data_IF_679311727132
#
_entry.id   IF_679311727132
#
_cell.length_a   1.000
_cell.length_b   1.000
_cell.length_c   1.000
_cell.angle_alpha   90.00
_cell.angle_beta   90.00
_cell.angle_gamma   90.00
#
_symmetry.space_group_name_H-M   'P 1'
#
loop_
_entity.id
_entity.type
_entity.pdbx_description
1 polymer ?
#
# COMPACT_ATOMS: atom_id res chain seq x y z
N UNK A 1 5.30 10.70 -11.47
CA UNK A 1 6.53 10.62 -11.32
C UNK A 1 6.49 11.88 -9.72
N UNK A 2 6.68 10.50 -8.35
CA UNK A 2 6.59 10.68 -7.42
C UNK A 2 7.58 11.69 -6.89
N UNK A 3 7.82 12.12 -5.84
CA UNK A 3 8.47 13.01 -4.96
C UNK A 3 9.53 12.10 -5.02
N UNK A 4 9.62 11.07 -4.44
CA UNK A 4 10.59 10.43 -4.44
C UNK A 4 12.03 10.21 -5.64
N UNK A 5 11.67 10.42 -6.88
CA UNK A 5 11.96 10.19 -8.06
C UNK A 5 13.35 11.07 -7.94
N UNK A 6 13.49 11.97 -7.25
CA UNK A 6 15.04 12.50 -6.89
C UNK A 6 15.66 12.02 -6.13
N UNK A 7 15.29 11.20 -5.23
CA UNK A 7 16.26 10.07 -4.66
C UNK A 7 16.58 8.96 -4.92
N UNK A 8 15.94 8.84 -6.42
CA UNK A 8 16.63 8.04 -7.36
C UNK A 8 17.32 8.47 -7.92
N UNK A 9 17.16 9.47 -8.74
CA UNK A 9 18.33 10.03 -9.45
C UNK A 9 19.83 10.64 -8.65
N UNK A 10 19.47 10.92 -7.57
CA UNK A 10 20.74 10.88 -6.85
C UNK A 10 21.28 10.16 -6.31
N UNK A 11 20.94 8.71 -6.37
CA UNK A 11 21.45 7.94 -5.66
C UNK A 11 20.63 6.37 -5.51
N UNK A 12 20.23 5.44 -6.72
CA UNK A 12 19.26 4.46 -6.53
C UNK A 12 19.77 3.57 -5.06
N UNK A 13 20.79 3.85 -4.44
CA UNK A 13 21.21 3.14 -3.01
C UNK A 13 20.47 4.05 -2.14
N UNK A 14 20.11 4.84 -2.18
CA UNK A 14 19.26 6.07 -1.10
C UNK A 14 18.22 5.41 -1.44
N UNK A 15 17.06 5.55 -2.43
CA UNK A 15 16.06 5.18 -2.46
C UNK A 15 15.54 4.29 -1.74
N UNK A 16 16.71 2.66 -2.47
CA UNK A 16 15.99 1.30 -1.46
C UNK A 16 16.55 1.69 0.13
N UNK A 17 17.27 2.03 0.62
CA UNK A 17 17.21 2.25 2.19
C UNK A 17 16.56 3.34 2.71
N UNK A 18 15.89 3.97 1.45
CA UNK A 18 14.72 4.84 2.07
C UNK A 18 13.21 4.05 2.05
N UNK A 19 13.29 3.11 1.33
CA UNK A 19 11.78 2.54 0.63
C UNK A 19 11.65 0.87 2.13
N UNK A 20 13.20 0.77 2.29
CA UNK A 20 13.96 -0.34 3.57
C UNK A 20 13.50 0.22 4.96
N UNK A 21 13.03 1.84 5.15
CA UNK A 21 13.15 2.46 6.61
C UNK A 21 12.00 1.98 7.26
N UNK A 22 11.25 1.30 6.91
CA UNK A 22 9.88 1.37 7.73
C UNK A 22 9.86 0.48 9.01
N UNK A 23 10.62 -1.02 9.30
CA UNK A 23 10.73 -1.19 10.08
C UNK A 23 11.14 -0.60 10.96
N UNK A 24 12.44 0.19 10.70
CA UNK A 24 13.03 1.41 11.52
C UNK A 24 12.18 2.26 12.23
N UNK A 25 11.06 2.95 11.97
CA UNK A 25 10.35 3.84 12.33
C UNK A 25 9.56 3.16 13.32
N UNK A 26 9.09 1.89 13.55
CA UNK A 26 8.59 0.87 14.31
C UNK A 26 9.49 0.74 15.78
N UNK A 27 10.52 0.33 15.05
CA UNK A 27 11.68 0.20 16.21
C UNK A 27 11.59 0.95 17.08
N UNK A 28 12.12 2.49 16.41
CA UNK A 28 12.57 3.43 17.15
C UNK A 28 11.98 4.05 18.16
N UNK A 29 11.69 3.99 19.56
CA UNK A 29 11.30 4.64 20.69
C UNK A 29 10.50 6.11 20.12
N UNK A 30 10.92 6.74 19.28
CA UNK A 30 10.65 8.41 18.89
C UNK A 30 9.28 8.08 18.63
N UNK A 31 8.49 9.11 19.41
CA UNK A 31 6.60 9.05 19.00
C UNK A 31 6.26 9.25 17.42
N UNK A 32 7.39 10.75 17.21
CA UNK A 32 7.30 11.38 16.22
C UNK A 32 7.71 10.24 14.98
N UNK A 33 8.46 9.04 15.01
CA UNK A 33 8.44 8.30 14.01
C UNK A 33 7.12 6.96 13.33
N UNK A 34 6.18 6.96 14.45
CA UNK A 34 4.75 6.77 14.37
C UNK A 34 4.10 7.79 13.36
N UNK A 35 3.79 8.73 13.42
CA UNK A 35 3.22 9.59 12.86
C UNK A 35 4.09 9.79 11.74
N UNK A 36 5.06 9.21 11.61
CA UNK A 36 5.99 9.48 10.17
C UNK A 36 5.75 8.31 9.28
N UNK A 37 5.05 6.90 9.73
CA UNK A 37 4.91 5.53 9.63
C UNK A 37 3.73 5.62 9.24
N UNK A 38 2.55 6.36 9.49
CA UNK A 38 1.48 6.74 9.19
C UNK A 38 1.18 7.42 7.86
N UNK A 39 1.67 8.44 7.85
CA UNK A 39 2.00 9.81 6.88
C UNK A 39 3.33 8.92 5.72
N UNK A 40 4.04 7.84 5.83
CA UNK A 40 4.90 7.13 4.86
C UNK A 40 3.91 6.50 4.05
N UNK A 41 2.64 5.79 4.55
CA UNK A 41 1.53 4.53 4.10
C UNK A 41 0.98 5.26 3.88
N UNK A 42 0.19 6.40 4.10
CA UNK A 42 -0.44 6.79 3.18
C UNK A 42 -0.26 7.86 2.40
N UNK A 43 1.37 7.88 1.86
CA UNK A 43 1.34 8.40 0.31
C UNK A 43 1.49 7.80 -0.41
N UNK A 44 0.70 8.27 -1.87
CA UNK A 44 0.75 7.36 -3.15
C UNK A 44 1.99 6.92 -3.38
N UNK A 45 3.02 7.86 -3.90
CA UNK A 45 4.44 8.06 -4.42
C UNK A 45 5.08 7.01 -4.06
N UNK A 46 4.85 6.48 -2.52
CA UNK A 46 5.59 5.53 -1.60
C UNK A 46 5.05 4.43 -1.68
N UNK A 47 4.20 3.97 -1.61
CA UNK A 47 3.18 2.85 -2.12
C UNK A 47 3.29 2.61 -3.70
N UNK A 48 3.90 2.99 -4.64
CA UNK A 48 4.51 3.13 -6.04
C UNK A 48 5.24 3.08 -6.25
N UNK A 49 6.35 3.56 -5.27
CA UNK A 49 7.89 2.68 -5.51
C UNK A 49 8.18 2.02 -4.83
N UNK A 50 7.55 1.66 -3.92
CA UNK A 50 8.10 0.14 -3.09
C UNK A 50 7.46 -0.99 -4.21
N UNK A 51 6.15 -0.05 -4.65
CA UNK A 51 5.65 -1.40 -5.34
C UNK A 51 6.75 -1.78 -6.54
N UNK A 52 7.07 -0.82 -7.49
CA UNK A 52 7.75 -1.05 -8.58
C UNK A 52 9.02 -1.38 -8.35
N UNK A 53 9.71 -1.61 -7.28
CA UNK A 53 11.07 -1.22 -7.29
C UNK A 53 11.33 -2.99 -7.02
N UNK A 54 12.82 -2.86 -7.81
CA UNK A 54 13.53 -4.50 -8.18
C UNK A 54 13.54 -5.64 -7.33
N UNK A 55 13.54 -4.87 -5.69
CA UNK A 55 13.80 -5.99 -4.84
C UNK A 55 12.88 -6.40 -3.61
N UNK A 56 11.85 -5.29 -3.69
CA UNK A 56 10.57 -5.45 -3.12
C UNK A 56 9.65 -5.56 -3.86
N UNK A 57 8.66 -5.20 -3.89
CA UNK A 57 6.84 -5.55 -4.49
C UNK A 57 5.77 -5.51 -3.85
N UNK A 58 4.71 -5.79 -3.98
CA UNK A 58 3.53 -5.77 -3.02
C UNK A 58 3.48 -6.52 -1.89
N UNK A 59 3.96 -7.21 -1.64
CA UNK A 59 4.62 -8.33 -0.48
C UNK A 59 5.05 -7.54 0.61
N UNK A 60 6.33 -7.29 0.16
CA UNK A 60 6.84 -6.09 0.92
C UNK A 60 6.69 -4.99 1.49
N UNK A 61 5.93 -4.27 0.56
CA UNK A 61 4.57 -3.15 0.99
C UNK A 61 3.55 -3.74 2.22
N UNK A 62 3.06 -5.33 1.73
CA UNK A 62 1.70 -5.70 2.99
C UNK A 62 2.76 -6.04 3.80
N UNK A 63 3.92 -6.26 3.95
CA UNK A 63 4.80 -6.58 5.40
C UNK A 63 5.14 -5.12 6.12
N UNK A 64 4.99 -4.59 5.61
CA UNK A 64 5.34 -2.76 6.53
C UNK A 64 4.18 -2.82 7.09
N UNK A 65 2.76 -2.89 6.76
CA UNK A 65 1.29 -2.90 7.18
C UNK A 65 1.12 -3.76 8.18
N UNK A 66 1.89 -4.69 7.93
CA UNK A 66 1.60 -5.94 9.26
C UNK A 66 2.30 -5.51 10.58
N UNK A 67 3.10 -4.39 10.13
CA UNK A 67 3.62 -3.74 11.75
C UNK A 67 2.61 -2.71 12.42
N UNK A 68 1.23 -2.71 11.65
CA UNK A 68 0.59 -2.15 12.49
C UNK A 68 0.38 -2.61 13.72
N UNK A 69 0.29 -3.52 14.25
CA UNK A 69 0.12 -4.18 15.87
C UNK A 69 1.35 -3.47 16.79
N UNK A 70 2.74 -3.20 16.03
CA UNK A 70 3.29 -2.84 16.91
C UNK A 70 2.92 -0.88 17.42
N UNK A 71 2.38 -0.30 16.16
CA UNK A 71 2.11 0.86 16.33
C UNK A 71 0.90 1.54 16.95
N UNK A 72 0.07 0.17 17.81
CA UNK A 72 -1.72 0.68 17.48
C UNK A 72 -1.48 0.37 19.31
N UNK A 73 -0.83 0.72 20.00
CA UNK A 73 -1.16 0.72 21.55
C UNK A 73 -0.30 1.92 22.08
N UNK A 74 0.22 2.33 21.66
CA UNK A 74 1.15 3.59 21.72
C UNK A 74 0.93 5.17 21.08
N UNK A 75 -0.20 5.36 20.40
CA UNK A 75 0.18 6.82 19.17
C UNK A 75 -0.50 6.86 18.35
N UNK A 76 -0.87 6.12 17.58
CA UNK A 76 -2.24 5.94 16.51
C UNK A 76 -3.61 6.13 16.76
N UNK A 77 -4.49 7.21 16.34
CA UNK A 77 -5.60 7.16 16.61
C UNK A 77 -6.15 6.17 16.19
N UNK A 78 -7.82 5.77 16.96
CA UNK A 78 -8.31 4.33 16.13
C UNK A 78 -8.95 4.90 14.71
N UNK A 79 -9.06 6.19 13.66
CA UNK A 79 -9.43 6.14 12.67
C UNK A 79 -7.92 6.18 11.93
N UNK A 80 -7.33 6.70 12.17
CA UNK A 80 -5.41 6.01 11.38
C UNK A 80 -5.56 4.93 11.24
N UNK A 81 -5.44 3.88 12.13
CA UNK A 81 -5.28 2.45 12.45
C UNK A 81 -6.67 1.76 11.68
N UNK A 82 -7.29 2.26 11.15
CA UNK A 82 -9.12 1.94 10.68
C UNK A 82 -8.32 2.01 8.70
N UNK A 83 -7.51 3.27 8.48
CA UNK A 83 -7.60 3.68 7.48
C UNK A 83 -6.22 3.02 6.72
N UNK A 84 -5.28 2.51 7.78
CA UNK A 84 -3.79 1.83 7.69
C UNK A 84 -4.53 0.44 7.36
N UNK A 85 -5.39 -0.22 7.75
CA UNK A 85 -5.93 -1.51 7.55
C UNK A 85 -6.84 -1.47 6.30
N UNK A 86 -7.27 -0.09 6.03
CA UNK A 86 -8.42 -0.87 4.83
C UNK A 86 -7.07 -0.39 3.27
N UNK A 87 -5.93 0.19 3.84
CA UNK A 87 -5.21 0.37 2.76
C UNK A 87 -4.51 -1.09 2.63
N UNK A 88 -3.95 -2.02 3.97
CA UNK A 88 -3.51 -2.94 3.90
C UNK A 88 -4.47 -3.85 2.95
N UNK A 89 -5.75 -4.41 3.45
CA UNK A 89 -6.63 -5.47 2.83
C UNK A 89 -6.84 -4.64 1.46
N UNK A 90 -7.14 -3.43 1.15
CA UNK A 90 -6.99 -3.46 -0.68
C UNK A 90 -5.89 -3.69 -1.21
N UNK A 91 -4.66 -3.42 -0.67
CA UNK A 91 -2.97 -4.27 -0.84
C UNK A 91 -3.27 -5.94 -1.29
N UNK A 92 -3.72 -6.59 0.17
CA UNK A 92 -3.78 -8.15 0.47
C UNK A 92 -4.85 -8.41 -0.81
N UNK A 93 -5.73 -8.08 -1.15
CA UNK A 93 -6.97 -7.97 -1.78
C UNK A 93 -6.56 -8.26 -3.58
N UNK A 94 -5.32 -6.76 -3.76
CA UNK A 94 -5.02 -6.60 -5.30
C UNK A 94 -3.54 -7.32 -5.50
N UNK A 95 -3.29 -8.04 -4.74
CA UNK A 95 -1.43 -8.33 -4.56
C UNK A 95 -1.28 -9.53 -5.58
N UNK A 96 -2.34 -10.43 -6.03
CA UNK A 96 -1.73 -11.08 -7.12
C UNK A 96 -1.88 -10.89 -8.57
N UNK A 97 -2.94 -9.55 -8.25
CA UNK A 97 -2.71 -8.58 -10.10
C UNK A 97 -1.88 -7.44 -9.84
N UNK A 98 -1.38 -6.61 -8.64
CA UNK A 98 -0.18 -6.16 -8.83
C UNK A 98 0.99 -6.89 -8.86
N UNK A 99 1.23 -7.62 -8.50
CA UNK A 99 2.46 -8.48 -8.47
C UNK A 99 2.80 -8.88 -9.82
N UNK A 100 1.55 -9.16 -10.82
CA UNK A 100 1.72 -9.56 -12.54
C UNK A 100 2.01 -7.94 -12.93
N UNK A 101 0.80 -7.23 -12.90
CA UNK A 101 1.28 -5.43 -13.62
C UNK A 101 1.32 -4.68 -12.49
N UNK A 102 1.87 -3.90 -11.92
CA UNK A 102 2.06 -2.80 -11.20
C UNK A 102 1.24 -1.86 -11.79
N UNK A 103 1.03 -1.62 -12.98
CA UNK A 103 0.60 -0.66 -13.47
C UNK A 103 -1.24 -0.59 -13.07
N UNK A 104 -2.00 -1.31 -12.72
CA UNK A 104 -3.28 -2.11 -12.17
C UNK A 104 -3.40 -1.11 -10.35
N UNK A 105 -2.10 -0.72 -10.12
CA UNK A 105 -2.25 -0.52 -8.27
C UNK A 105 -3.62 0.67 -8.68
N UNK A 106 -3.38 1.83 -9.17
CA UNK A 106 -4.76 2.81 -9.43
C UNK A 106 -6.18 2.00 -9.47
N UNK A 107 -6.34 1.57 -10.41
CA UNK A 107 -7.59 0.65 -10.69
C UNK A 107 -7.94 -0.15 -9.74
N UNK A 108 -7.40 -0.74 -8.81
CA UNK A 108 -7.57 -1.62 -8.04
C UNK A 108 -7.63 -0.58 -6.52
N UNK A 109 -7.11 0.29 -6.37
CA UNK A 109 -7.16 1.67 -5.13
C UNK A 109 -8.46 2.03 -5.46
N UNK A 110 -8.46 2.78 -6.39
CA UNK A 110 -10.42 3.19 -7.13
C UNK A 110 -11.49 2.07 -6.63
N UNK A 111 -11.21 1.23 -7.04
CA UNK A 111 -12.14 0.29 -7.11
C UNK A 111 -12.68 -0.70 -5.66
N UNK A 112 -11.85 -0.28 -5.21
CA UNK A 112 -11.58 -1.10 -3.32
C UNK A 112 -12.44 0.19 -2.58
N UNK A 113 -11.37 1.31 -3.11
CA UNK A 113 -11.05 2.36 -1.60
C UNK A 113 -12.53 3.58 -2.12
N UNK A 114 -12.74 3.81 -3.37
CA UNK A 114 -13.80 4.69 -3.45
C UNK A 114 -15.02 4.95 -2.39
N UNK A 115 -15.46 3.89 -1.93
CA UNK A 115 -16.60 4.12 -0.95
C UNK A 115 -16.29 4.41 0.40
N UNK A 116 -15.06 4.56 0.72
CA UNK A 116 -14.70 5.25 2.18
C UNK A 116 -13.97 6.72 2.15
N UNK A 117 -15.20 7.06 2.71
CA UNK A 117 -15.07 8.58 2.98
C UNK A 117 -13.78 8.96 4.60
N UNK A 118 -12.87 8.69 3.84
CA UNK A 118 -11.89 9.39 5.05
C UNK A 118 -10.78 10.25 4.26
N UNK A 119 -10.57 11.41 4.61
CA UNK A 119 -9.54 12.59 4.17
C UNK A 119 -8.59 12.05 3.61
N UNK A 120 -8.04 10.87 4.50
CA UNK A 120 -6.46 10.59 3.93
C UNK A 120 -6.54 8.89 2.93
N UNK A 121 -7.69 8.46 2.36
CA UNK A 121 -8.16 7.84 1.48
C UNK A 121 -8.37 8.61 0.43
N UNK A 122 -9.18 9.59 0.89
CA UNK A 122 -9.79 10.59 -0.44
C UNK A 122 -8.46 11.04 -0.91
N UNK A 123 -7.53 11.47 -0.56
CA UNK A 123 -6.45 12.11 -0.74
C UNK A 123 -5.62 11.25 -1.37
N UNK A 124 -5.25 9.44 -0.67
CA UNK A 124 -4.48 9.18 -1.21
C UNK A 124 -5.07 8.17 -2.83
N UNK A 125 -6.46 8.48 -2.82
CA UNK A 125 -6.78 8.01 -4.40
C UNK A 125 -6.54 9.47 -5.45
N UNK A 126 -6.69 10.56 -4.96
CA UNK A 126 -6.18 11.70 -5.48
C UNK A 126 -4.99 11.99 -6.37
N UNK A 127 -3.99 11.76 -5.24
CA UNK A 127 -2.83 11.40 -5.61
C UNK A 127 -2.68 10.29 -6.64
N UNK A 128 -3.04 9.45 -6.26
CA UNK A 128 -3.42 8.31 -7.70
C UNK A 128 -3.88 8.44 -8.53
N UNK A 129 -4.64 9.08 -9.03
CA UNK A 129 -5.48 9.62 -10.17
C UNK A 129 -4.78 10.66 -11.09
N UNK A 130 -3.55 11.43 -10.02
CA UNK A 130 -3.27 12.70 -10.73
C UNK A 130 -1.41 11.99 -11.27
N UNK A 131 -1.13 10.82 -10.29
CA UNK A 131 -0.16 10.40 -10.89
C UNK A 131 0.12 9.54 -12.48
N UNK A 132 -0.80 8.96 -12.82
CA UNK A 132 -1.73 8.85 -13.58
C UNK A 132 -2.04 9.54 -14.79
N UNK A 133 -2.48 10.86 -14.86
CA UNK A 133 -2.59 11.84 -15.63
C UNK A 133 -2.33 11.43 -17.41
N UNK A 134 -1.24 11.03 -17.34
CA UNK A 134 -0.42 10.45 -18.52
C UNK A 134 -0.19 9.19 -18.64
N UNK A 135 -0.67 8.34 -18.33
CA UNK A 135 -1.23 7.19 -18.43
C UNK A 135 -2.51 6.27 -18.73
N UNK A 136 -2.91 5.49 -19.80
CA UNK A 136 -4.50 5.09 -20.07
C UNK A 136 -4.79 4.29 -18.69
N UNK A 137 -5.52 4.28 -17.89
CA UNK A 137 -6.13 3.92 -16.70
C UNK A 137 -7.32 3.28 -17.00
N UNK A 138 -8.55 2.41 -16.79
CA UNK A 138 -9.80 2.28 -16.07
C UNK A 138 -10.12 2.84 -14.64
N UNK A 139 -10.65 4.03 -15.07
CA UNK A 139 -11.22 4.83 -14.15
C UNK A 139 -12.28 4.11 -13.42
N UNK A 140 -12.40 3.29 -11.96
CA UNK A 140 -14.00 2.91 -11.20
C UNK A 140 -15.15 4.20 -11.33
N UNK A 141 -15.98 4.12 -12.02
CA UNK A 141 -17.06 5.62 -11.11
C UNK A 141 -17.79 5.35 -9.88
N UNK A 142 -17.84 3.72 -9.57
CA UNK A 142 -18.10 3.45 -8.17
C UNK A 142 -17.45 2.07 -7.64
N UNK A 143 -17.92 1.84 -6.39
CA UNK A 143 -16.88 1.21 -6.21
C UNK A 143 -17.41 -0.68 -6.75
N UNK A 144 -16.41 -0.70 -7.68
CA UNK A 144 -16.93 -2.16 -8.15
C UNK A 144 -16.25 -3.35 -8.09
N UNK A 145 -15.32 -3.61 -6.80
CA UNK A 145 -14.06 -4.45 -6.49
C UNK A 145 -14.84 -5.01 -5.15
N UNK A 146 -14.54 -6.44 -4.81
CA UNK A 146 -14.54 -6.40 -2.93
C UNK A 146 -14.02 -5.61 -2.28
N UNK A 147 -14.64 -5.17 -1.46
CA UNK A 147 -14.41 -3.53 -0.31
C UNK A 147 -13.44 -4.65 0.65
N UNK A 148 -12.42 -3.48 1.33
CA UNK A 148 -11.69 -4.14 2.17
C UNK A 148 -12.22 -4.95 3.40
N UNK A 149 -13.23 -3.86 3.80
CA UNK A 149 -14.30 -5.08 5.06
C UNK A 149 -14.46 -5.85 4.75
N UNK A 150 -14.60 -6.13 3.63
CA UNK A 150 -15.04 -8.15 2.55
C UNK A 150 -14.36 -8.82 3.61
N UNK A 151 -14.85 -10.08 3.86
CA UNK A 151 -14.53 -11.10 4.24
C UNK A 151 -13.35 -11.74 3.34
N UNK A 152 -13.57 -11.63 2.40
CA UNK A 152 -12.00 -12.09 1.26
C UNK A 152 -10.82 -11.19 1.68
N UNK A 153 -9.93 -12.38 2.05
CA UNK A 153 -8.82 -11.40 2.58
C UNK A 153 -7.84 -10.80 1.20
N UNK A 154 -7.24 -12.47 0.23
CA UNK A 154 -6.29 -12.57 -0.66
C UNK A 154 -7.10 -13.66 -1.56
N UNK A 155 -6.06 -13.97 -2.99
CA UNK A 155 -6.04 -14.74 -3.83
C UNK A 155 -5.60 -15.26 -4.02
N UNK A 156 -4.95 -16.56 -3.96
CA UNK A 156 -4.06 -17.18 -4.31
C UNK A 156 -3.82 -18.27 -5.69
N UNK A 157 -3.25 -17.42 -6.53
CA UNK A 157 -3.29 -18.20 -8.20
C UNK A 157 -2.43 -18.91 -8.20
N UNK A 158 -2.22 -19.90 -9.44
CA UNK A 158 -1.46 -20.83 -10.33
C UNK A 158 -0.74 -22.38 -9.50
N UNK A 159 -1.70 -22.23 -8.90
CA UNK A 159 -2.28 -23.76 -8.14
C UNK A 159 -2.75 -24.45 -9.16
N UNK A 160 -2.53 -26.05 -10.08
CA UNK A 160 -3.02 -26.82 -10.84
C UNK A 160 -3.41 -28.31 -10.38
N UNK A 161 -3.93 -27.54 -8.84
CA UNK A 161 -3.87 -29.07 -8.27
C UNK A 161 -4.90 -28.40 -6.64
N UNK A 162 -5.01 -29.83 -5.55
CA UNK A 162 -5.51 -29.48 -4.48
C UNK A 162 -4.50 -28.66 -3.78
N UNK A 163 -4.58 -27.92 -3.36
CA UNK A 163 -3.62 -27.35 -2.08
C UNK A 163 -3.54 -28.01 -0.85
N UNK A 164 -2.98 -28.27 -0.58
CA UNK A 164 -2.84 -29.78 0.66
C UNK A 164 -2.22 -29.12 1.93
N UNK A 165 -2.06 -27.32 2.20
CA UNK A 165 -1.03 -26.59 3.32
C UNK A 165 -0.78 -25.50 2.81
N UNK A 166 -0.94 -24.22 3.20
CA UNK A 166 -1.10 -23.09 3.69
C UNK A 166 0.24 -22.51 4.58
N UNK A 167 1.53 -22.04 4.31
CA UNK A 167 2.08 -21.63 5.62
C UNK A 167 1.89 -19.82 5.57
N UNK A 168 1.87 -19.97 6.88
CA UNK A 168 2.12 -18.04 7.56
C UNK A 168 3.12 -18.25 7.65
#
# INVERSE_FOLDING_TARGET
MGKFYNLYNDSPIRLEYFLASVENLVISPKFQDKVVYYQLLTKFDFLEDKINHPKFGVEALIRDYDLIHEVAEETLNPQQLKILKFIQRTLQLSSHIVSKDPTQLVGQLWGRLQGFNYPDIEKLLKDAEDSNSKKTWLRPLTPSLTTPDSPLIRTFTGHNSSVTAVSV
#
